data_IF_875303209543
#
_entry.id   IF_875303209543
#
_cell.length_a   1.000
_cell.length_b   1.000
_cell.length_c   1.000
_cell.angle_alpha   90.00
_cell.angle_beta   90.00
_cell.angle_gamma   90.00
#
_symmetry.space_group_name_H-M   'P 1'
#
loop_
_entity.id
_entity.type
_entity.pdbx_description
1 polymer ?
#
# COMPACT_ATOMS: atom_id res chain seq x y z
N UNK A 1 49.48 12.86 -65.88
CA UNK A 1 48.85 13.80 -65.82
C UNK A 1 48.41 14.20 -64.27
N UNK A 2 48.72 15.23 -64.27
CA UNK A 2 48.00 15.89 -62.50
C UNK A 2 46.56 16.55 -62.98
N UNK A 3 45.74 16.02 -62.08
CA UNK A 3 44.01 16.97 -61.79
C UNK A 3 43.64 17.30 -60.68
N UNK A 4 43.77 18.22 -60.48
CA UNK A 4 43.95 19.08 -59.01
C UNK A 4 41.53 18.52 -59.08
N UNK A 5 41.52 18.54 -57.89
CA UNK A 5 39.70 18.84 -57.35
C UNK A 5 39.81 19.70 -56.31
N UNK A 6 39.11 20.59 -56.30
CA UNK A 6 38.62 22.11 -55.18
C UNK A 6 37.98 21.43 -54.03
N UNK A 7 38.31 22.19 -53.15
CA UNK A 7 37.88 21.95 -51.84
C UNK A 7 36.03 22.50 -51.50
N UNK A 8 35.46 21.29 -50.58
CA UNK A 8 33.89 21.78 -50.06
C UNK A 8 34.22 21.93 -49.04
N UNK A 9 33.54 23.55 -48.68
CA UNK A 9 33.44 24.02 -46.90
C UNK A 9 32.04 23.59 -46.86
N UNK A 10 31.49 22.42 -45.89
CA UNK A 10 30.28 22.43 -45.28
C UNK A 10 30.40 23.23 -43.75
N UNK A 11 29.12 24.33 -44.42
CA UNK A 11 28.61 24.82 -43.47
C UNK A 11 28.47 24.04 -42.68
N UNK A 12 28.63 24.53 -40.85
CA UNK A 12 27.93 23.55 -40.14
C UNK A 12 26.90 24.49 -39.66
N UNK A 13 25.54 23.69 -39.79
CA UNK A 13 24.46 24.35 -39.09
C UNK A 13 24.43 24.64 -37.97
N UNK A 14 23.68 25.66 -36.93
CA UNK A 14 23.61 25.99 -35.73
C UNK A 14 23.03 25.01 -35.01
N UNK A 15 24.10 24.38 -34.14
CA UNK A 15 23.47 23.87 -33.06
C UNK A 15 22.16 23.78 -32.17
N UNK A 16 21.34 23.05 -32.75
CA UNK A 16 19.94 22.74 -31.95
C UNK A 16 19.74 22.18 -30.35
N UNK A 17 19.35 24.03 -29.99
CA UNK A 17 19.41 23.60 -28.66
C UNK A 17 18.97 23.01 -27.79
N UNK A 18 19.25 21.74 -27.56
CA UNK A 18 18.35 20.56 -26.62
C UNK A 18 17.76 21.26 -25.54
N UNK A 19 18.13 22.24 -24.90
CA UNK A 19 17.47 22.61 -23.36
C UNK A 19 16.25 23.19 -23.27
N UNK A 20 15.94 23.67 -24.80
CA UNK A 20 14.56 23.81 -24.78
C UNK A 20 13.61 23.18 -24.98
N UNK A 21 13.77 21.58 -25.24
CA UNK A 21 13.00 20.75 -25.38
C UNK A 21 12.45 20.14 -24.05
N UNK A 22 13.39 20.02 -23.14
CA UNK A 22 13.44 19.72 -21.60
C UNK A 22 12.63 20.33 -20.42
N UNK A 23 11.93 21.21 -20.93
CA UNK A 23 11.16 22.53 -19.98
C UNK A 23 9.61 22.11 -19.94
N UNK A 24 8.81 21.58 -21.27
CA UNK A 24 6.89 21.65 -21.19
C UNK A 24 6.81 20.33 -20.11
N UNK A 25 6.35 21.32 -19.13
CA UNK A 25 5.48 20.92 -17.89
C UNK A 25 4.44 19.69 -18.67
N UNK A 26 4.02 19.06 -18.28
CA UNK A 26 2.56 18.09 -18.68
C UNK A 26 1.86 19.30 -19.39
N UNK A 27 1.02 19.49 -19.87
CA UNK A 27 -0.15 20.22 -20.30
C UNK A 27 -1.43 19.85 -19.87
N UNK A 28 -1.19 18.75 -19.38
CA UNK A 28 -2.69 18.24 -18.65
C UNK A 28 -2.61 18.36 -16.99
N UNK A 29 -3.47 19.28 -16.98
CA UNK A 29 -3.95 19.15 -15.48
C UNK A 29 -3.69 17.67 -14.13
N UNK A 30 -3.43 18.26 -12.96
CA UNK A 30 -3.01 17.74 -12.16
C UNK A 30 -4.58 16.22 -12.00
N UNK A 31 -4.31 15.17 -12.36
CA UNK A 31 -5.77 14.30 -11.79
C UNK A 31 -6.19 14.57 -10.48
N UNK A 32 -7.61 14.85 -10.83
CA UNK A 32 -8.29 15.18 -9.37
C UNK A 32 -9.07 14.59 -8.55
N UNK A 33 -8.63 13.52 -8.87
CA UNK A 33 -8.72 12.46 -7.46
C UNK A 33 -8.00 10.66 -8.22
N UNK A 34 -8.50 9.57 -7.74
CA UNK A 34 -7.70 8.29 -7.49
C UNK A 34 -8.66 7.74 -8.64
N UNK A 35 -9.85 7.90 -8.59
CA UNK A 35 -10.16 7.12 -9.71
C UNK A 35 -10.59 6.85 -11.17
N UNK A 36 -10.24 5.53 -11.45
CA UNK A 36 -10.87 5.43 -13.18
C UNK A 36 -12.31 4.38 -13.50
N UNK A 37 -12.25 4.87 -14.75
CA UNK A 37 -13.07 3.48 -15.24
C UNK A 37 -13.15 2.52 -14.47
N UNK A 38 -12.30 1.40 -14.51
CA UNK A 38 -11.97 0.53 -14.05
C UNK A 38 -12.12 0.44 -12.29
N UNK A 39 -11.77 1.18 -11.74
CA UNK A 39 -12.01 1.36 -10.42
C UNK A 39 -13.82 1.65 -9.75
N UNK A 40 -13.92 2.37 -10.54
CA UNK A 40 -15.54 2.44 -10.57
C UNK A 40 -16.69 1.65 -10.36
N UNK A 41 -16.10 0.21 -11.81
CA UNK A 41 -16.39 -0.57 -12.09
C UNK A 41 -16.58 -1.65 -10.55
N UNK A 42 -15.06 -1.21 -10.31
CA UNK A 42 -14.87 -2.53 -9.25
C UNK A 42 -15.23 -2.28 -7.70
N UNK A 43 -15.28 -0.84 -7.55
CA UNK A 43 -16.28 0.03 -6.63
C UNK A 43 -17.40 -0.46 -6.65
N UNK A 44 -18.62 -0.12 -7.32
CA UNK A 44 -19.61 -0.86 -7.57
C UNK A 44 -20.09 -2.36 -7.43
N UNK A 45 -19.23 -3.43 -8.32
CA UNK A 45 -19.38 -4.56 -7.67
C UNK A 45 -19.20 -4.55 -6.34
N UNK A 46 -18.39 -3.90 -5.55
CA UNK A 46 -17.60 -4.36 -4.39
C UNK A 46 -18.82 -3.92 -3.65
N UNK A 47 -19.61 -2.95 -3.84
CA UNK A 47 -20.95 -2.35 -3.35
C UNK A 47 -22.03 -3.13 -3.35
N UNK A 48 -22.32 -3.47 -4.12
CA UNK A 48 -23.71 -4.60 -4.58
C UNK A 48 -23.13 -5.35 -4.20
N UNK A 49 -22.06 -6.09 -4.05
CA UNK A 49 -21.64 -8.05 -4.07
C UNK A 49 -21.85 -7.90 -1.64
N UNK A 50 -21.25 -6.59 -1.48
CA UNK A 50 -21.27 -5.82 -0.40
C UNK A 50 -23.10 -6.27 0.58
N UNK A 51 -24.04 -5.84 -0.16
CA UNK A 51 -25.07 -5.74 -0.09
C UNK A 51 -26.25 -7.18 -0.40
N UNK A 52 -25.68 -7.68 -1.01
CA UNK A 52 -25.97 -8.83 -1.63
C UNK A 52 -25.34 -10.40 -0.46
N UNK A 53 -23.75 -9.77 -0.07
CA UNK A 53 -23.35 -10.82 1.07
C UNK A 53 -23.66 -10.52 2.65
N UNK A 54 -24.69 -9.09 2.65
CA UNK A 54 -25.05 -9.31 3.99
C UNK A 54 -26.79 -9.60 4.07
N UNK A 55 -27.56 -9.29 2.70
CA UNK A 55 -28.46 -9.99 2.65
C UNK A 55 -28.67 -11.52 2.97
N UNK A 56 -27.45 -11.89 1.89
CA UNK A 56 -27.02 -13.61 2.30
C UNK A 56 -27.25 -14.22 3.41
N UNK A 57 -25.64 -13.70 4.21
CA UNK A 57 -24.89 -14.01 5.27
C UNK A 57 -25.76 -13.35 6.49
N UNK A 58 -26.95 -12.57 6.74
CA UNK A 58 -27.62 -12.05 7.53
C UNK A 58 -28.84 -12.47 7.95
N UNK A 59 -29.63 -12.58 6.59
CA UNK A 59 -31.05 -12.91 6.58
C UNK A 59 -31.24 -14.21 5.88
N UNK A 60 -31.14 -14.50 4.51
CA UNK A 60 -31.57 -15.56 4.24
C UNK A 60 -30.95 -16.69 4.13
N UNK A 61 -29.46 -16.87 3.91
CA UNK A 61 -28.82 -17.78 4.57
C UNK A 61 -29.17 -19.07 5.62
N UNK A 62 -29.74 -19.74 5.93
CA UNK A 62 -30.28 -20.86 7.24
C UNK A 62 -29.13 -21.18 7.97
N UNK A 63 -29.78 -21.15 9.29
CA UNK A 63 -28.76 -21.26 10.72
C UNK A 63 -27.91 -22.51 10.38
N UNK A 64 -26.32 -22.95 10.97
CA UNK A 64 -25.37 -24.01 10.83
C UNK A 64 -26.67 -25.08 11.62
N UNK A 65 -26.09 -26.08 11.56
CA UNK A 65 -26.94 -26.96 12.16
C UNK A 65 -26.20 -27.47 13.80
N UNK A 66 -24.75 -26.88 13.69
CA UNK A 66 -24.09 -26.84 15.08
C UNK A 66 -24.05 -25.48 15.84
N UNK A 67 -23.89 -24.71 15.09
CA UNK A 67 -23.66 -23.06 15.26
C UNK A 67 -24.69 -22.29 15.15
N UNK A 68 -25.85 -22.89 14.89
CA UNK A 68 -27.13 -22.02 15.08
C UNK A 68 -26.87 -20.66 14.01
N UNK A 69 -28.01 -19.54 14.80
CA UNK A 69 -27.58 -18.70 14.04
C UNK A 69 -26.26 -17.60 14.61
N UNK A 70 -25.05 -18.09 15.33
CA UNK A 70 -24.13 -18.05 15.53
C UNK A 70 -23.07 -17.89 14.21
N UNK A 71 -23.45 -18.63 13.60
CA UNK A 71 -23.01 -18.59 11.73
C UNK A 71 -22.97 -17.89 11.38
N UNK A 72 -23.67 -16.21 11.18
CA UNK A 72 -23.72 -15.44 10.50
C UNK A 72 -22.82 -14.31 10.41
N UNK A 73 -22.06 -13.82 12.32
CA UNK A 73 -21.14 -12.86 12.09
C UNK A 73 -19.69 -13.80 11.06
N UNK A 74 -19.56 -14.96 10.94
CA UNK A 74 -18.78 -15.55 10.35
C UNK A 74 -18.54 -15.24 8.42
N UNK A 75 -20.12 -14.58 7.87
CA UNK A 75 -19.14 -14.66 6.91
C UNK A 75 -19.20 -13.18 6.43
N UNK A 76 -18.95 -12.41 7.57
CA UNK A 76 -18.09 -11.01 7.43
C UNK A 76 -16.67 -11.49 7.82
N UNK A 77 -16.64 -12.02 9.45
CA UNK A 77 -15.60 -12.28 10.12
C UNK A 77 -14.16 -12.84 9.28
N UNK A 78 -14.44 -13.82 8.37
CA UNK A 78 -13.85 -14.70 7.93
C UNK A 78 -13.20 -13.92 6.42
N UNK A 79 -14.05 -13.35 5.94
CA UNK A 79 -13.46 -12.26 4.81
C UNK A 79 -12.68 -11.28 5.17
N UNK A 80 -12.53 -10.60 6.45
CA UNK A 80 -12.27 -9.77 7.21
C UNK A 80 -10.41 -10.19 7.66
N UNK A 81 -10.84 -11.58 7.98
CA UNK A 81 -8.69 -11.75 8.17
C UNK A 81 -8.55 -12.60 7.02
N UNK A 82 -9.34 -13.29 5.78
CA UNK A 82 -8.84 -13.38 4.66
C UNK A 82 -8.27 -12.50 3.81
N UNK A 83 -8.67 -10.89 3.83
CA UNK A 83 -8.46 -9.88 3.39
C UNK A 83 -7.21 -9.71 3.80
N UNK A 84 -7.26 -9.28 5.25
CA UNK A 84 -5.77 -8.98 6.08
C UNK A 84 -4.66 -9.63 5.84
N UNK A 85 -4.64 -11.02 5.82
CA UNK A 85 -3.27 -12.06 5.60
C UNK A 85 -3.37 -12.02 4.58
N UNK A 86 -4.20 -11.39 2.85
CA UNK A 86 -3.38 -11.41 1.84
C UNK A 86 -2.90 -10.26 1.84
N UNK A 87 -3.10 -8.76 2.10
CA UNK A 87 -2.45 -7.85 2.20
C UNK A 87 -1.31 -7.78 2.58
N UNK A 88 -1.03 -8.59 4.14
CA UNK A 88 0.06 -8.85 4.89
C UNK A 88 1.16 -9.50 3.78
N UNK A 89 0.78 -10.65 2.99
CA UNK A 89 1.76 -11.01 2.26
C UNK A 89 1.82 -10.17 1.05
N UNK A 90 0.72 -9.28 0.33
CA UNK A 90 1.83 -7.88 -0.42
C UNK A 90 2.67 -7.35 -0.12
N UNK A 91 2.55 -6.98 1.39
CA UNK A 91 3.45 -6.24 2.14
C UNK A 91 4.43 -6.88 2.41
N UNK A 92 4.83 -8.07 2.52
CA UNK A 92 6.10 -8.69 2.50
C UNK A 92 6.55 -9.05 1.53
N UNK A 93 6.04 -9.51 -0.05
CA UNK A 93 6.46 -9.29 -1.34
C UNK A 93 6.84 -7.85 -1.54
N UNK A 94 6.00 -6.82 -1.51
CA UNK A 94 6.68 -5.53 -1.24
C UNK A 94 8.18 -5.10 -0.93
N UNK A 95 8.34 -5.49 0.63
CA UNK A 95 8.89 -5.41 1.87
C UNK A 95 10.57 -6.38 0.75
N UNK A 96 9.85 -7.64 0.39
CA UNK A 96 11.26 -8.18 -0.05
C UNK A 96 11.87 -7.57 -1.34
N UNK A 97 10.96 -7.24 -1.89
CA UNK A 97 11.28 -6.61 -3.65
C UNK A 97 12.09 -5.25 -3.18
N UNK A 98 11.55 -4.62 -2.16
CA UNK A 98 12.45 -3.37 -1.92
C UNK A 98 13.70 -3.32 -1.78
N UNK A 99 13.76 -4.70 -0.61
CA UNK A 99 15.46 -4.96 0.02
C UNK A 99 16.60 -5.51 -1.18
N UNK A 100 15.70 -6.13 -2.72
CA UNK A 100 16.73 -6.74 -3.50
C UNK A 100 16.76 -5.33 -4.93
N UNK A 101 15.81 -4.96 -5.01
CA UNK A 101 15.57 -3.81 -6.31
C UNK A 101 15.77 -2.19 -5.50
N UNK A 102 15.46 -2.27 -4.46
CA UNK A 102 15.69 -0.74 -4.00
C UNK A 102 14.82 0.19 -4.81
N UNK A 103 13.59 -0.05 -5.23
CA UNK A 103 12.86 0.85 -5.71
C UNK A 103 11.66 1.15 -4.81
N UNK A 104 11.17 2.78 -5.14
CA UNK A 104 10.08 3.51 -4.71
C UNK A 104 8.67 2.58 -4.40
N UNK A 105 8.22 2.00 -5.93
CA UNK A 105 7.39 1.36 -5.94
C UNK A 105 6.96 0.26 -5.59
N UNK A 106 8.10 -0.67 -4.86
CA UNK A 106 8.32 -1.28 -3.93
C UNK A 106 7.77 -1.37 -2.57
N UNK A 107 8.42 -0.25 -2.22
CA UNK A 107 8.73 0.53 -0.80
C UNK A 107 6.64 0.56 -0.48
N UNK A 108 6.73 1.77 -1.55
CA UNK A 108 5.18 1.89 -1.70
C UNK A 108 3.78 1.37 -1.42
N UNK A 109 3.99 0.15 -2.51
CA UNK A 109 3.22 -0.53 -2.43
C UNK A 109 3.49 -2.04 -0.98
N UNK A 110 4.28 -1.89 -0.48
CA UNK A 110 4.21 -2.42 0.88
C UNK A 110 3.61 -1.81 1.71
N UNK A 111 3.78 -0.20 2.00
CA UNK A 111 3.26 0.92 3.06
C UNK A 111 1.94 0.54 2.58
N UNK A 112 1.04 0.86 1.57
CA UNK A 112 -0.38 1.16 1.53
C UNK A 112 -0.72 -0.05 1.61
N UNK A 113 -0.22 -1.67 1.22
CA UNK A 113 -0.96 -2.94 1.83
C UNK A 113 -0.53 -3.07 3.23
N UNK A 114 0.36 -2.54 4.01
CA UNK A 114 -0.03 -2.74 5.27
C UNK A 114 -0.90 -1.68 5.92
N UNK A 115 -1.38 -0.62 5.29
CA UNK A 115 -2.15 0.23 6.09
C UNK A 115 -3.62 -0.04 5.99
N UNK A 116 -3.82 -0.69 4.67
CA UNK A 116 -5.57 -1.39 4.69
C UNK A 116 -5.15 -3.00 5.03
N UNK A 117 -4.37 -3.80 5.03
CA UNK A 117 -4.30 -4.68 6.10
C UNK A 117 -4.63 -4.55 7.32
N UNK A 118 -3.91 -3.90 8.62
CA UNK A 118 -3.85 -2.74 9.57
C UNK A 118 -5.43 -3.15 9.72
N UNK A 119 -6.59 -1.93 8.77
CA UNK A 119 -7.55 -1.82 8.57
C UNK A 119 -8.88 -3.15 8.98
N UNK A 120 -8.12 -4.30 8.45
CA UNK A 120 -8.99 -5.24 8.02
C UNK A 120 -8.80 -6.38 8.74
N UNK A 121 -7.56 -6.22 9.93
CA UNK A 121 -7.43 -6.83 11.08
C UNK A 121 -7.87 -6.35 12.19
N UNK A 122 -7.66 -5.26 12.17
CA UNK A 122 -8.77 -4.26 13.15
C UNK A 122 -10.02 -4.57 13.24
N UNK A 123 -10.91 -4.70 11.88
CA UNK A 123 -12.15 -4.83 11.59
C UNK A 123 -12.63 -6.48 12.25
N UNK A 124 -11.52 -7.69 11.78
CA UNK A 124 -11.26 -8.97 12.22
C UNK A 124 -11.45 -8.94 13.82
N UNK A 125 -10.56 -8.15 14.75
CA UNK A 125 -10.57 -8.63 15.85
C UNK A 125 -11.89 -7.73 16.04
N UNK A 126 -12.34 -6.77 15.84
CA UNK A 126 -13.36 -6.30 16.32
C UNK A 126 -15.06 -7.11 16.32
N UNK A 127 -15.14 -7.68 14.87
CA UNK A 127 -15.79 -8.52 14.53
C UNK A 127 -15.88 -10.34 15.49
N UNK A 128 -14.60 -10.49 15.55
CA UNK A 128 -14.08 -11.97 16.39
C UNK A 128 -15.10 -11.74 17.60
N UNK A 129 -14.38 -9.78 18.10
CA UNK A 129 -14.93 -10.15 19.61
C UNK A 129 -16.32 -10.53 19.85
N UNK A 130 -17.21 -9.51 18.66
CA UNK A 130 -18.30 -10.01 18.93
C UNK A 130 -19.17 -11.35 18.82
N UNK A 131 -18.11 -11.81 17.71
CA UNK A 131 -18.47 -13.29 18.16
C UNK A 131 -18.31 -14.50 19.04
N UNK A 132 -17.15 -13.68 19.78
CA UNK A 132 -16.73 -14.33 21.30
C UNK A 132 -17.92 -14.06 22.05
N UNK A 133 -18.56 -12.93 22.33
CA UNK A 133 -19.62 -12.59 23.17
C UNK A 133 -20.90 -13.57 23.19
N UNK A 134 -21.16 -13.73 21.72
CA UNK A 134 -22.59 -14.63 21.36
C UNK A 134 -22.19 -16.36 21.37
N UNK A 135 -20.93 -16.67 21.52
CA UNK A 135 -20.39 -18.03 20.88
C UNK A 135 -20.14 -18.47 22.48
N UNK A 136 -19.39 -17.60 23.56
CA UNK A 136 -18.47 -17.93 24.49
C UNK A 136 -18.56 -17.49 25.99
N UNK A 137 -19.91 -15.90 25.49
CA UNK A 137 -20.23 -15.19 26.65
C UNK A 137 -19.50 -14.19 27.14
N UNK A 138 -17.88 -14.16 26.38
CA UNK A 138 -17.14 -12.82 26.43
C UNK A 138 -16.56 -12.52 25.32
N UNK A 139 -15.98 -11.39 25.36
CA UNK A 139 -15.99 -10.01 24.08
C UNK A 139 -14.41 -10.80 24.13
N UNK A 140 -13.47 -11.14 24.93
CA UNK A 140 -11.60 -11.38 24.95
C UNK A 140 -11.54 -12.67 26.14
N UNK A 141 -10.64 -13.75 25.44
CA UNK A 141 -10.42 -14.67 26.32
C UNK A 141 -8.83 -14.51 25.99
N UNK A 142 -7.84 -15.13 26.45
CA UNK A 142 -6.54 -14.87 25.94
C UNK A 142 -5.56 -16.03 25.23
N UNK A 143 -7.16 -16.32 24.62
CA UNK A 143 -6.64 -17.96 23.99
C UNK A 143 -5.46 -17.65 22.69
N UNK A 144 -4.85 -18.85 22.78
CA UNK A 144 -3.61 -18.75 21.64
C UNK A 144 -4.24 -17.92 20.22
N UNK A 145 -5.16 -18.00 19.77
CA UNK A 145 -5.36 -17.29 18.63
C UNK A 145 -5.67 -16.29 18.57
N UNK A 146 -6.36 -15.58 19.32
CA UNK A 146 -6.91 -14.31 20.16
C UNK A 146 -5.84 -13.58 20.44
N UNK A 147 -4.81 -13.96 21.37
CA UNK A 147 -3.24 -13.49 21.67
C UNK A 147 -2.69 -12.62 20.40
N UNK A 148 -2.10 -14.32 19.30
CA UNK A 148 -1.67 -14.20 18.66
C UNK A 148 -1.85 -12.92 17.27
N UNK A 149 -3.30 -12.81 17.24
CA UNK A 149 -3.69 -12.23 16.24
C UNK A 149 -3.19 -11.05 16.79
N UNK A 150 -3.65 -10.62 18.18
CA UNK A 150 -3.65 -9.06 19.04
C UNK A 150 -1.74 -8.80 18.64
N UNK A 151 -1.28 -9.62 18.53
CA UNK A 151 0.52 -9.24 18.71
C UNK A 151 0.33 -8.47 17.42
N UNK A 152 0.22 -9.73 16.27
CA UNK A 152 0.13 -9.26 14.65
C UNK A 152 -0.25 -8.11 14.39
N UNK A 153 -1.61 -7.23 15.11
CA UNK A 153 -1.91 -6.14 14.79
C UNK A 153 -1.39 -5.17 15.35
N UNK A 154 -0.37 -5.68 16.59
CA UNK A 154 0.15 -4.57 17.48
C UNK A 154 1.87 -4.33 16.24
N UNK A 155 2.56 -5.63 15.79
CA UNK A 155 3.13 -5.58 14.67
C UNK A 155 2.82 -4.63 14.10
N UNK A 156 2.09 -4.82 13.41
CA UNK A 156 1.65 -3.89 12.07
C UNK A 156 1.48 -2.46 12.31
N UNK A 157 0.38 -2.52 13.39
CA UNK A 157 0.72 -0.83 13.78
C UNK A 157 1.80 -0.35 14.15
N UNK A 158 2.51 -1.21 14.42
CA UNK A 158 4.50 -0.56 14.73
C UNK A 158 5.01 -0.63 13.74
N UNK A 159 4.70 -1.36 12.58
CA UNK A 159 4.86 -1.09 11.01
C UNK A 159 4.54 0.53 10.95
N UNK A 160 3.14 0.72 10.75
CA UNK A 160 2.59 1.78 10.17
C UNK A 160 3.22 3.03 10.93
N UNK A 161 3.32 2.51 11.94
CA UNK A 161 3.94 3.89 12.91
C UNK A 161 5.61 4.04 12.68
N UNK A 162 6.09 3.28 12.50
CA UNK A 162 7.23 3.68 11.91
C UNK A 162 7.30 4.20 10.16
N UNK A 163 6.90 3.73 9.41
CA UNK A 163 6.41 4.85 8.25
C UNK A 163 5.85 5.94 8.33
N UNK A 164 5.44 6.61 9.40
CA UNK A 164 4.78 8.31 9.87
C UNK A 164 6.64 8.30 10.62
N UNK A 165 7.84 7.53 10.63
CA UNK A 165 8.64 8.19 11.75
C UNK A 165 9.13 9.18 10.75
N UNK A 166 9.79 10.11 11.65
CA UNK A 166 11.09 11.58 10.80
C UNK A 166 12.48 10.68 10.89
N UNK A 167 12.88 9.83 9.75
CA UNK A 167 14.09 9.06 9.10
C UNK A 167 13.88 9.40 7.98
N UNK A 168 15.45 9.11 7.09
CA UNK A 168 15.86 9.32 5.87
C UNK A 168 15.07 8.36 5.08
N UNK A 169 14.37 8.42 4.05
CA UNK A 169 13.42 7.61 3.22
C UNK A 169 13.78 6.47 3.10
N UNK A 170 15.06 6.03 2.71
CA UNK A 170 15.92 5.13 2.38
C UNK A 170 15.61 4.21 3.78
N UNK A 171 16.32 4.80 4.97
CA UNK A 171 16.72 3.80 6.22
C UNK A 171 15.27 3.70 6.80
N UNK A 172 14.18 4.22 6.80
CA UNK A 172 12.26 4.29 6.90
C UNK A 172 12.00 2.82 5.90
N UNK A 173 12.31 2.93 4.36
CA UNK A 173 11.86 1.90 4.07
C UNK A 173 12.84 0.80 4.15
N UNK A 174 13.79 0.60 4.66
CA UNK A 174 14.91 -0.52 4.68
C UNK A 174 13.98 -1.23 6.44
N UNK A 175 13.98 -0.36 6.98
CA UNK A 175 13.64 -0.82 8.40
C UNK A 175 12.21 -1.08 8.54
N UNK A 176 11.34 -0.17 7.97
CA UNK A 176 10.08 -1.31 7.85
C UNK A 176 9.64 -2.38 7.05
N UNK A 177 10.32 -2.48 5.98
CA UNK A 177 10.66 -3.25 5.12
C UNK A 177 10.75 -4.92 5.90
N UNK A 178 12.23 -4.79 6.51
CA UNK A 178 12.19 -6.19 7.48
C UNK A 178 11.68 -5.71 8.70
N UNK A 179 11.29 -5.06 9.44
CA UNK A 179 9.92 -5.53 10.51
C UNK A 179 8.46 -6.08 9.38
N UNK A 180 8.50 -5.90 8.49
CA UNK A 180 7.35 -5.98 7.50
C UNK A 180 7.26 -7.63 7.14
N UNK A 181 8.48 -7.99 6.96
CA UNK A 181 8.60 -9.72 6.91
C UNK A 181 9.05 -10.19 8.05
N UNK A 182 9.03 -9.92 9.28
CA UNK A 182 9.53 -10.22 10.25
C UNK A 182 7.78 -10.55 10.98
N UNK A 183 6.83 -9.77 10.47
CA UNK A 183 5.72 -9.28 11.21
C UNK A 183 4.59 -10.16 10.45
N UNK A 184 4.48 -11.18 8.86
CA UNK A 184 4.53 -11.34 7.98
C UNK A 184 4.47 -13.13 8.41
N UNK A 185 5.57 -13.26 9.49
CA UNK A 185 5.70 -14.85 9.83
C UNK A 185 4.24 -15.10 10.93
N UNK A 186 3.84 -13.69 11.37
CA UNK A 186 2.73 -14.33 12.38
C UNK A 186 1.55 -14.96 11.63
N UNK A 187 1.21 -14.90 10.42
CA UNK A 187 0.66 -15.15 9.41
C UNK A 187 0.19 -16.59 9.77
N UNK A 188 1.41 -17.57 9.56
CA UNK A 188 1.54 -18.99 9.81
C UNK A 188 0.85 -19.32 11.57
N UNK A 189 2.03 -18.58 12.46
CA UNK A 189 1.32 -18.44 14.14
C UNK A 189 0.01 -18.13 14.48
N UNK A 190 -0.35 -17.38 13.25
CA UNK A 190 -2.00 -16.98 14.14
C UNK A 190 -2.66 -18.57 13.69
N UNK A 191 -2.53 -18.55 12.48
CA UNK A 191 -3.23 -20.00 11.55
C UNK A 191 -3.11 -21.60 12.14
N UNK A 192 -1.87 -21.36 12.44
CA UNK A 192 -1.83 -22.72 13.49
C UNK A 192 -2.00 -22.85 14.92
N UNK A 193 -1.96 -21.22 15.53
CA UNK A 193 -2.22 -21.46 16.82
C UNK A 193 -3.37 -22.41 17.07
N UNK A 194 -4.24 -23.10 16.76
CA UNK A 194 -5.31 -24.30 16.98
C UNK A 194 -5.12 -25.41 17.09
N UNK A 195 -4.40 -25.43 16.22
CA UNK A 195 -3.55 -27.09 15.98
C UNK A 195 -2.50 -27.25 17.18
N UNK A 196 -1.68 -26.02 17.08
CA UNK A 196 -0.78 -26.04 18.06
C UNK A 196 -0.87 -26.30 19.98
N UNK A 197 -1.77 -25.22 20.41
CA UNK A 197 -2.53 -24.95 21.81
C UNK A 197 -3.48 -25.41 21.74
N UNK A 198 -4.28 -25.82 22.88
CA UNK A 198 -5.93 -26.24 23.17
C UNK A 198 -6.47 -24.92 23.33
N UNK A 199 -7.05 -24.26 22.10
CA UNK A 199 -8.19 -23.36 22.01
C UNK A 199 -9.40 -23.51 21.99
N UNK A 200 -10.25 -22.80 22.78
CA UNK A 200 -11.58 -22.50 22.57
C UNK A 200 -12.27 -22.03 21.34
N UNK A 201 -11.12 -21.43 20.49
CA UNK A 201 -11.51 -21.24 18.82
C UNK A 201 -11.65 -22.51 18.30
N UNK A 202 -12.73 -21.96 17.64
CA UNK A 202 -13.37 -23.29 16.08
C UNK A 202 -11.77 -23.51 15.36
N UNK A 203 -11.72 -25.01 14.95
CA UNK A 203 -10.82 -25.00 14.27
C UNK A 203 -10.76 -24.47 12.88
N UNK A 204 -9.92 -24.11 11.19
CA UNK A 204 -10.42 -23.49 10.37
C UNK A 204 -11.62 -24.36 9.57
N UNK A 205 -12.23 -23.03 9.33
CA UNK A 205 -13.26 -22.94 8.29
C UNK A 205 -13.09 -22.94 7.14
N UNK A 206 -12.10 -23.11 6.38
CA UNK A 206 -11.52 -22.92 4.84
C UNK A 206 -10.95 -23.89 4.48
N UNK A 207 -10.17 -24.62 5.78
CA UNK A 207 -8.88 -26.05 5.07
C UNK A 207 -8.98 -27.07 6.00
N UNK A 208 -10.34 -26.86 7.16
CA UNK A 208 -10.51 -28.09 7.86
C UNK A 208 -11.32 -29.28 7.04
N UNK A 209 -11.82 -30.26 7.79
CA UNK A 209 -12.88 -30.82 7.58
C UNK A 209 -14.10 -30.31 6.62
N UNK A 210 -14.43 -29.55 6.24
CA UNK A 210 -15.03 -28.90 5.56
C UNK A 210 -16.57 -29.99 5.69
N UNK A 211 -17.03 -29.04 6.81
CA UNK A 211 -18.42 -30.54 7.05
C UNK A 211 -19.25 -30.39 6.44
N UNK A 212 -19.75 -32.02 5.99
CA UNK A 212 -20.62 -32.61 4.78
C UNK A 212 -21.75 -31.65 4.85
N UNK A 213 -21.99 -31.34 5.93
CA UNK A 213 -23.11 -30.43 6.11
C UNK A 213 -23.29 -28.66 5.78
N UNK A 214 -21.96 -28.30 5.62
CA UNK A 214 -21.75 -27.10 4.47
C UNK A 214 -22.08 -27.02 3.78
N UNK A 215 -23.09 -27.66 3.01
CA UNK A 215 -23.53 -27.31 1.66
C UNK A 215 -24.67 -26.30 1.45
N UNK A 216 -24.19 -26.20 -0.09
CA UNK A 216 -25.49 -25.21 -1.02
C UNK A 216 -25.42 -23.57 -0.85
N UNK A 217 -25.98 -22.80 -0.20
CA UNK A 217 -26.63 -21.68 0.30
C UNK A 217 -25.27 -21.03 1.23
N UNK A 218 -25.23 -22.00 2.45
CA UNK A 218 -23.86 -21.03 3.28
C UNK A 218 -22.30 -21.45 2.70
N UNK A 219 -21.86 -22.62 1.76
CA UNK A 219 -20.57 -22.44 1.30
C UNK A 219 -20.89 -20.92 0.27
N UNK A 220 -21.89 -21.07 -0.55
CA UNK A 220 -21.84 -19.63 -1.30
C UNK A 220 -21.69 -18.87 -0.89
N UNK A 221 -22.29 -18.40 0.23
CA UNK A 221 -22.73 -17.19 1.11
C UNK A 221 -20.87 -16.62 1.64
N UNK A 222 -20.34 -17.88 1.99
CA UNK A 222 -19.16 -17.96 2.37
C UNK A 222 -17.73 -17.27 1.31
N UNK A 223 -18.14 -18.10 0.06
CA UNK A 223 -16.96 -17.48 -1.23
C UNK A 223 -17.92 -16.61 -1.43
N UNK A 224 -18.62 -15.84 -1.88
CA UNK A 224 -19.01 -14.61 -2.41
C UNK A 224 -18.23 -13.39 -0.96
N UNK A 225 -18.21 -13.97 0.32
CA UNK A 225 -18.18 -12.81 1.16
C UNK A 225 -16.28 -13.51 1.04
N UNK A 226 -15.71 -14.53 0.35
CA UNK A 226 -14.13 -14.08 0.54
C UNK A 226 -13.68 -13.20 -1.26
N UNK A 227 -14.48 -13.54 -1.65
CA UNK A 227 -14.42 -13.04 -3.42
C UNK A 227 -14.93 -11.11 -2.91
N UNK A 228 -15.72 -11.23 -2.26
CA UNK A 228 -16.16 -9.61 -2.23
C UNK A 228 -15.07 -8.67 -0.66
N UNK A 229 -14.45 -9.64 0.13
CA UNK A 229 -13.95 -9.30 0.57
C UNK A 229 -12.56 -9.09 -0.04
N UNK A 230 -11.70 -9.51 -0.43
CA UNK A 230 -10.41 -9.62 -1.73
C UNK A 230 -10.73 -8.55 -2.71
N UNK A 231 -12.06 -8.54 -3.09
CA UNK A 231 -12.26 -6.98 -4.14
C UNK A 231 -12.35 -6.07 -3.82
N UNK A 232 -12.68 -5.71 -2.12
CA UNK A 232 -12.58 -4.78 -1.35
C UNK A 232 -11.15 -4.70 -0.96
N UNK A 233 -10.59 -5.45 -0.61
CA UNK A 233 -9.08 -5.07 -0.03
C UNK A 233 -7.75 -4.70 -1.47
N UNK A 234 -8.49 -5.20 -2.25
CA UNK A 234 -7.84 -4.82 -3.84
C UNK A 234 -8.25 -3.60 -4.27
N UNK A 235 -10.16 -3.01 -4.38
CA UNK A 235 -9.73 -1.77 -4.29
C UNK A 235 -9.43 -0.45 -3.05
N UNK A 236 -9.22 -1.16 -2.22
CA UNK A 236 -8.84 -0.17 -0.95
C UNK A 236 -7.13 0.06 -1.46
N UNK A 237 -6.66 -0.86 -1.65
CA UNK A 237 -5.16 -0.69 -1.82
C UNK A 237 -4.75 -0.19 -3.59
N UNK A 238 -5.17 -0.04 -3.88
CA UNK A 238 -5.16 0.44 -5.30
C UNK A 238 -5.75 1.87 -4.94
N UNK A 239 -6.50 2.81 -4.01
CA UNK A 239 -6.68 3.94 -4.28
C UNK A 239 -5.01 4.46 -3.26
N UNK A 240 -5.43 3.84 -2.01
CA UNK A 240 -4.40 3.99 -1.17
C UNK A 240 -2.70 3.55 -1.60
N UNK A 241 -2.62 3.03 -2.66
CA UNK A 241 -1.07 2.98 -3.46
C UNK A 241 -1.24 4.32 -4.80
N UNK A 242 -2.26 4.45 -5.08
CA UNK A 242 -2.15 5.92 -5.96
C UNK A 242 -2.21 7.01 -4.85
N UNK A 243 -2.62 7.31 -4.12
CA UNK A 243 -2.47 8.47 -3.12
C UNK A 243 -1.49 8.49 -2.86
N UNK A 244 -0.68 7.67 -2.57
CA UNK A 244 0.85 7.31 -1.54
C UNK A 244 2.23 7.71 -2.68
N UNK A 245 1.84 7.20 -3.75
CA UNK A 245 2.40 7.31 -5.41
C UNK A 245 2.59 8.83 -5.51
N UNK A 246 1.09 9.62 -5.76
CA UNK A 246 0.76 10.69 -5.89
C UNK A 246 1.52 11.80 -4.48
N UNK A 247 1.58 11.16 -3.42
CA UNK A 247 2.23 11.90 -2.41
C UNK A 247 4.11 12.49 -2.74
N UNK A 248 4.77 11.08 -3.24
CA UNK A 248 5.83 11.22 -3.05
C UNK A 248 6.36 12.15 -4.55
N UNK A 249 5.19 11.65 -5.64
CA UNK A 249 5.31 12.80 -6.87
C UNK A 249 5.96 13.89 -6.83
N UNK A 250 4.91 14.95 -5.72
CA UNK A 250 4.72 15.97 -5.39
C UNK A 250 5.72 16.37 -4.49
N UNK A 251 6.30 15.46 -3.38
CA UNK A 251 7.67 15.40 -2.69
C UNK A 251 9.00 15.66 -3.78
N UNK A 252 8.60 15.06 -4.40
CA UNK A 252 10.31 15.08 -5.18
C UNK A 252 9.87 16.27 -6.48
N UNK A 253 8.67 16.81 -6.82
CA UNK A 253 8.78 17.96 -7.40
C UNK A 253 9.06 19.06 -6.86
N UNK A 254 8.25 19.20 -5.75
CA UNK A 254 8.70 20.78 -5.14
C UNK A 254 9.92 20.61 -4.96
N UNK A 255 11.14 19.11 -4.77
CA UNK A 255 12.23 19.15 -4.65
C UNK A 255 12.81 19.74 -5.83
N UNK A 256 12.85 19.32 -6.97
CA UNK A 256 13.49 19.82 -7.92
C UNK A 256 13.04 21.34 -8.14
N UNK A 257 12.14 22.16 -8.26
CA UNK A 257 11.36 23.40 -8.01
C UNK A 257 12.41 24.03 -7.09
N UNK A 258 13.10 23.72 -6.02
CA UNK A 258 13.54 24.35 -4.93
C UNK A 258 15.15 24.14 -5.36
N UNK A 259 15.48 23.01 -5.73
CA UNK A 259 16.86 23.14 -6.43
C UNK A 259 17.21 24.04 -7.61
N UNK A 260 16.33 24.04 -8.52
CA UNK A 260 16.38 25.13 -9.34
C UNK A 260 16.44 26.47 -9.07
N UNK A 261 15.31 26.47 -8.18
CA UNK A 261 15.11 28.49 -7.60
C UNK A 261 16.80 28.36 -6.66
N UNK A 262 17.16 27.78 -5.89
CA UNK A 262 18.40 27.83 -5.45
C UNK A 262 19.66 28.06 -6.53
N UNK A 263 19.73 27.43 -7.35
CA UNK A 263 20.63 27.75 -9.29
C UNK A 263 20.49 28.59 -9.79
N UNK A 264 18.93 29.43 -9.67
CA UNK A 264 19.17 30.58 -10.34
C UNK A 264 19.56 31.30 -9.20
N UNK A 265 19.58 31.56 -8.19
CA UNK A 265 20.10 32.76 -7.07
C UNK A 265 21.46 32.61 -6.86
N UNK A 266 22.07 31.46 -6.72
CA UNK A 266 23.77 31.60 -7.30
C UNK A 266 23.87 31.94 -8.52
N UNK A 267 23.25 31.59 -9.71
CA UNK A 267 23.84 32.31 -10.48
C UNK A 267 23.91 33.72 -10.84
N UNK A 268 22.48 34.42 -10.46
CA UNK A 268 22.25 35.64 -10.06
C UNK A 268 23.59 36.36 -9.37
N UNK A 269 24.16 35.92 -7.99
CA UNK A 269 24.99 36.27 -7.22
C UNK A 269 26.17 36.18 -8.34
N UNK A 270 26.75 35.48 -9.17
CA UNK A 270 28.19 35.35 -9.46
C UNK A 270 27.83 36.59 -10.96
N UNK A 271 26.80 36.89 -11.05
CA UNK A 271 26.72 37.84 -12.01
C UNK A 271 26.91 39.51 -11.21
N UNK A 272 26.76 39.67 -10.06
CA UNK A 272 26.54 40.64 -9.69
C UNK A 272 28.11 41.21 -8.69
N UNK A 273 29.16 40.44 -9.52
CA UNK A 273 30.29 40.53 -8.46
C UNK A 273 31.80 40.74 -9.61
N UNK A 274 31.08 41.61 -10.62
CA UNK A 274 32.02 42.72 -11.17
C UNK A 274 32.90 43.84 -10.06
N UNK A 275 34.12 43.57 -9.78
CA UNK A 275 34.86 44.40 -8.77
C UNK A 275 35.30 45.40 -9.99
N UNK A 276 34.80 46.45 -9.37
CA UNK A 276 35.16 47.86 -10.42
C UNK A 276 36.52 48.03 -9.85
N UNK A 277 37.55 48.17 -10.89
CA UNK A 277 38.84 48.30 -10.37
C UNK A 277 39.47 49.37 -9.64
N UNK A 278 39.20 49.66 -8.47
CA UNK A 278 39.34 50.82 -8.05
C UNK A 278 40.35 51.75 -8.89
N UNK A 279 40.43 52.75 -9.20
CA UNK A 279 41.15 53.52 -9.81
C UNK A 279 42.26 53.88 -8.71
N UNK A 280 43.35 53.57 -8.97
CA UNK A 280 44.60 54.21 -8.20
C UNK A 280 44.56 56.03 -8.51
N UNK A 281 44.38 56.79 -7.85
CA UNK A 281 44.78 57.88 -8.03
C UNK A 281 46.22 58.52 -7.54
N UNK A 282 46.88 58.43 -8.74
CA UNK A 282 48.55 59.01 -8.58
C UNK A 282 48.65 59.96 -7.81
N UNK A 283 48.93 60.38 -7.02
CA UNK A 283 49.35 61.45 -6.32
C UNK A 283 50.56 61.82 -6.58
N UNK A 284 50.73 62.70 -7.35
CA UNK A 284 52.23 63.56 -7.83
C UNK A 284 51.95 64.98 -6.89
N UNK A 285 53.12 64.69 -6.02
CA UNK A 285 53.93 66.02 -5.55
C UNK A 285 54.24 65.80 -4.00
#
# INVERSE_FOLDING_TARGET
MTTTQPGHSSVAGPPTDTRADAAQAPTGGWPTGTGSKATLVLGTIVVLGGVLLAVLGLAITKPDVQLGERMRPIYVHVPTVSAAYLLFVVNAVGSAMWLWRKSRFWDQLAAAAAEVGLVFLGLTLLTGAFWGRITWGVYWDWDARLTSTLVMFLAYLGYVALRGSILDPTTRATRAAVLGLGSALLIPLVHKSVDWWRSYHQGSTLFGELDPAMGGLQLFTLFLGLTVGTALAAWLLIHRFRVGWLELQVEEGGLSEAIDARRAEAAGASDGTAVEPVATKGMDA
#
